data_IF_972139985358
#
_entry.id   IF_972139985358
#
_cell.length_a   1.000
_cell.length_b   1.000
_cell.length_c   1.000
_cell.angle_alpha   90.00
_cell.angle_beta   90.00
_cell.angle_gamma   90.00
#
_symmetry.space_group_name_H-M   'P 1'
#
loop_
_entity.id
_entity.type
_entity.pdbx_description
1 polymer ?
#
# COMPACT_ATOMS: atom_id res chain seq x y z
N UNK A 1 19.58 12.90 -13.23
CA UNK A 1 18.46 13.18 -12.44
C UNK A 1 18.21 12.10 -10.85
N UNK A 2 18.87 12.53 -9.85
CA UNK A 2 18.13 11.31 -9.05
C UNK A 2 17.32 11.41 -8.55
N UNK A 3 16.66 10.13 -8.04
CA UNK A 3 15.24 9.74 -7.43
C UNK A 3 15.60 9.33 -6.04
N UNK A 4 15.24 10.21 -4.94
CA UNK A 4 15.63 10.12 -3.87
C UNK A 4 14.41 9.34 -2.59
N UNK A 5 13.22 9.06 -3.46
CA UNK A 5 12.15 8.66 -2.84
C UNK A 5 10.90 8.39 -4.18
N UNK A 6 9.95 7.19 -3.91
CA UNK A 6 8.92 6.71 -4.24
C UNK A 6 7.85 6.51 -2.91
N UNK A 7 6.50 7.33 -3.20
CA UNK A 7 5.61 7.52 -2.43
C UNK A 7 4.32 7.53 -2.33
N UNK A 8 3.30 6.05 -2.61
CA UNK A 8 2.55 5.94 -2.46
C UNK A 8 1.45 6.23 -1.47
N UNK A 9 0.29 6.88 -2.15
CA UNK A 9 -0.88 7.56 -0.98
C UNK A 9 -2.33 6.94 -1.50
N UNK A 10 -2.74 5.95 -0.81
CA UNK A 10 -3.68 4.76 -1.81
C UNK A 10 -5.18 4.53 -0.85
N UNK A 11 -6.23 4.87 -1.64
CA UNK A 11 -7.22 3.83 -0.65
C UNK A 11 -6.94 2.80 -1.28
N UNK A 12 -7.75 1.36 0.44
CA UNK A 12 -7.48 0.17 0.18
C UNK A 12 -9.11 -0.08 0.33
N UNK A 13 -9.36 -1.75 -0.42
CA UNK A 13 -10.42 -2.01 0.72
C UNK A 13 -9.64 -3.41 1.66
N UNK A 14 -9.84 -3.51 2.82
CA UNK A 14 -9.15 -4.32 4.26
C UNK A 14 -10.10 -5.02 4.38
N UNK A 15 -9.78 -6.49 5.05
CA UNK A 15 -9.94 -7.68 5.25
C UNK A 15 -10.07 -7.45 7.08
N UNK A 16 -9.22 -6.79 7.67
CA UNK A 16 -8.94 -6.78 9.50
C UNK A 16 -9.02 -5.71 9.85
N UNK A 17 -9.31 -4.24 9.07
CA UNK A 17 -9.94 -2.97 9.81
C UNK A 17 -10.71 -2.46 9.78
N UNK A 18 -10.84 -1.38 10.04
CA UNK A 18 -12.26 -0.47 10.01
C UNK A 18 -11.97 0.94 8.85
N UNK A 19 -13.27 1.72 8.22
CA UNK A 19 -12.83 2.53 7.66
C UNK A 19 -12.27 3.66 8.42
N UNK A 20 -11.41 4.73 7.54
CA UNK A 20 -10.24 5.35 7.95
C UNK A 20 -9.11 5.11 9.10
N UNK A 21 -9.01 3.50 9.11
CA UNK A 21 -7.62 2.91 9.66
C UNK A 21 -6.73 3.21 8.34
N UNK A 22 -5.44 3.44 8.87
CA UNK A 22 -4.09 3.24 8.41
C UNK A 22 -3.74 2.22 7.81
N UNK A 23 -3.03 1.80 6.83
CA UNK A 23 -2.33 0.80 6.65
C UNK A 23 -1.01 1.00 5.63
N UNK A 24 0.08 0.32 6.44
CA UNK A 24 1.81 0.20 5.92
C UNK A 24 1.92 -1.18 5.53
N UNK A 25 1.71 -1.73 4.81
CA UNK A 25 1.90 -2.67 4.02
C UNK A 25 3.83 -3.11 3.57
N UNK A 26 4.37 -4.61 3.61
CA UNK A 26 5.70 -4.69 3.36
C UNK A 26 5.97 -5.03 2.42
N UNK A 27 4.84 -6.08 1.93
CA UNK A 27 4.65 -6.99 0.96
C UNK A 27 3.80 -7.00 0.18
N UNK A 28 3.62 -6.88 -1.05
CA UNK A 28 2.81 -6.55 -1.86
C UNK A 28 3.02 -7.70 -2.94
N UNK A 29 1.46 -8.41 -3.41
CA UNK A 29 1.71 -9.66 -4.37
C UNK A 29 0.78 -8.75 -5.23
N UNK A 30 1.37 -8.74 -6.71
CA UNK A 30 0.83 -7.78 -7.68
C UNK A 30 0.34 -9.02 -8.83
N UNK A 31 -1.27 -9.05 -9.27
CA UNK A 31 -2.09 -9.84 -10.23
C UNK A 31 -1.34 -9.68 -11.42
N UNK A 32 -0.70 -8.76 -11.57
CA UNK A 32 -0.89 -8.09 -13.39
C UNK A 32 0.46 -8.63 -13.49
N UNK A 33 2.19 -8.65 -12.37
CA UNK A 33 2.97 -9.14 -13.10
C UNK A 33 3.34 -10.51 -12.58
N UNK A 34 2.12 -11.45 -11.60
CA UNK A 34 2.00 -12.21 -10.56
C UNK A 34 3.48 -12.28 -9.38
N UNK A 35 3.90 -11.30 -9.50
CA UNK A 35 5.06 -11.05 -8.61
C UNK A 35 5.11 -11.05 -7.04
N UNK A 36 5.61 -11.23 -6.27
CA UNK A 36 5.75 -10.70 -4.73
C UNK A 36 6.45 -9.61 -4.42
N UNK A 37 6.53 -8.33 -4.43
CA UNK A 37 7.61 -7.31 -3.96
C UNK A 37 7.71 -7.15 -2.19
N UNK A 38 8.80 -7.57 -1.91
CA UNK A 38 9.29 -7.46 -0.61
C UNK A 38 10.19 -6.27 -0.46
N UNK A 39 9.43 -5.07 0.84
CA UNK A 39 10.72 -3.72 0.60
C UNK A 39 10.26 -3.21 2.02
N UNK A 40 11.27 -2.53 2.77
CA UNK A 40 11.11 -1.67 3.87
C UNK A 40 10.48 -0.51 3.16
N UNK A 41 9.42 -0.31 4.07
CA UNK A 41 8.20 0.67 3.60
C UNK A 41 8.88 1.61 4.91
N UNK A 42 8.89 2.81 4.44
CA UNK A 42 10.20 3.48 5.37
C UNK A 42 8.92 4.56 6.47
N UNK A 43 7.77 4.43 6.20
CA UNK A 43 6.48 4.91 7.05
C UNK A 43 6.83 3.67 8.57
N UNK A 44 7.10 2.49 8.15
CA UNK A 44 6.78 1.81 9.35
C UNK A 44 7.14 2.26 10.86
N UNK A 45 8.08 2.92 11.38
CA UNK A 45 9.01 3.44 12.76
C UNK A 45 8.62 4.98 11.98
N UNK A 46 7.80 5.27 11.43
CA UNK A 46 7.55 6.69 11.04
C UNK A 46 6.19 7.04 12.24
N UNK A 47 5.97 8.17 13.16
CA UNK A 47 4.95 8.42 13.98
C UNK A 47 4.37 9.55 13.62
N UNK A 48 4.00 10.18 12.33
CA UNK A 48 3.47 11.67 12.10
C UNK A 48 2.13 11.17 12.34
N UNK A 49 0.94 10.31 13.17
CA UNK A 49 0.09 9.92 12.89
C UNK A 49 -0.46 9.76 14.50
N UNK A 50 0.37 10.21 15.45
CA UNK A 50 -0.15 10.42 16.95
C UNK A 50 -1.42 10.84 17.33
N UNK A 51 -2.34 11.83 16.47
CA UNK A 51 -3.27 12.12 16.13
C UNK A 51 -4.40 11.39 15.94
N UNK A 52 -3.85 10.47 14.86
CA UNK A 52 -4.74 9.49 14.10
C UNK A 52 -5.88 8.85 14.98
N UNK A 53 -7.48 9.02 15.25
CA UNK A 53 -8.13 8.71 15.68
C UNK A 53 -8.43 6.52 15.17
N UNK A 54 -8.09 6.43 14.07
CA UNK A 54 -8.26 4.87 13.70
C UNK A 54 -7.00 4.39 14.24
N UNK A 55 -6.87 2.59 13.68
CA UNK A 55 -6.07 2.07 13.90
C UNK A 55 -4.81 2.55 13.02
N UNK A 56 -3.48 2.57 13.53
CA UNK A 56 -2.38 2.19 12.23
C UNK A 56 -1.54 0.89 12.56
N UNK A 57 -1.77 -0.02 11.23
CA UNK A 57 -1.69 -1.58 11.15
C UNK A 57 -0.22 -1.52 10.23
N UNK A 58 1.32 -1.74 10.48
CA UNK A 58 2.51 -2.06 9.77
C UNK A 58 2.30 -3.60 9.54
N UNK A 59 3.28 -4.01 8.71
CA UNK A 59 4.14 -4.94 8.38
C UNK A 59 2.97 -5.76 7.46
N UNK A 60 1.87 -5.57 6.76
CA UNK A 60 1.08 -5.81 6.33
C UNK A 60 1.46 -6.51 5.07
N UNK A 61 0.75 -7.80 4.58
CA UNK A 61 0.31 -8.01 3.11
C UNK A 61 -0.46 -7.60 2.15
N UNK A 62 -0.27 -7.04 1.44
CA UNK A 62 -1.27 -6.17 0.30
C UNK A 62 -1.17 -6.83 -0.82
N UNK A 63 -2.59 -6.96 -1.70
CA UNK A 63 -2.37 -7.31 -3.10
C UNK A 63 -3.08 -6.32 -4.22
N UNK A 64 -2.34 -5.86 -4.49
CA UNK A 64 -2.64 -4.88 -6.27
C UNK A 64 -3.49 -5.90 -7.38
N UNK A 65 -4.95 -6.02 -7.41
CA UNK A 65 -5.85 -6.43 -7.77
C UNK A 65 -5.73 -6.02 -9.29
N UNK A 66 -6.08 -6.85 -10.15
CA UNK A 66 -6.64 -6.30 -11.71
C UNK A 66 -8.19 -5.47 -11.22
N UNK A 67 -8.75 -6.05 -11.30
CA UNK A 67 -10.20 -5.39 -11.13
C UNK A 67 -10.88 -4.93 -9.67
N UNK A 68 -11.84 -4.08 -9.80
CA UNK A 68 -12.42 -3.72 -8.34
C UNK A 68 -13.43 -4.42 -7.73
N UNK A 69 -14.12 -5.31 -8.68
CA UNK A 69 -15.20 -6.29 -7.73
C UNK A 69 -14.89 -7.57 -6.87
N UNK A 70 -14.92 -7.62 -5.44
CA UNK A 70 -14.54 -8.19 -4.44
C UNK A 70 -15.41 -9.11 -4.39
N UNK A 71 -16.57 -9.21 -4.84
CA UNK A 71 -17.45 -10.36 -4.66
C UNK A 71 -17.33 -11.52 -4.68
N UNK A 72 -16.14 -12.40 -5.23
CA UNK A 72 -16.18 -13.45 -4.60
C UNK A 72 -15.54 -14.14 -3.60
N UNK A 73 -16.31 -14.31 -2.60
CA UNK A 73 -16.22 -15.01 -1.24
C UNK A 73 -14.83 -15.95 -1.15
N UNK A 74 -14.67 -16.74 -2.48
CA UNK A 74 -13.92 -17.86 -2.53
C UNK A 74 -12.28 -17.18 -2.31
N UNK A 75 -12.38 -15.87 -2.74
CA UNK A 75 -10.84 -15.11 -3.62
C UNK A 75 -10.69 -14.50 -2.13
N UNK A 76 -11.59 -13.94 -1.33
CA UNK A 76 -11.55 -13.02 -0.06
C UNK A 76 -10.71 -14.15 0.91
N UNK A 77 -11.48 -15.99 0.87
CA UNK A 77 -11.16 -16.53 1.99
C UNK A 77 -9.55 -16.75 1.69
N UNK A 78 -9.33 -16.70 -0.02
CA UNK A 78 -7.75 -17.13 -0.12
C UNK A 78 -6.92 -15.80 0.06
N UNK A 79 -7.31 -14.94 0.15
CA UNK A 79 -6.28 -14.05 0.85
C UNK A 79 -5.86 -13.49 2.08
N UNK A 80 -7.37 -14.06 2.88
CA UNK A 80 -7.19 -14.31 4.39
C UNK A 80 -6.42 -15.77 4.80
N UNK A 81 -6.40 -16.13 4.44
CA UNK A 81 -5.82 -17.82 5.02
C UNK A 81 -4.77 -17.31 4.43
N UNK A 82 -4.29 -16.76 3.28
CA UNK A 82 -2.63 -16.09 3.31
C UNK A 82 -1.84 -14.80 3.87
N UNK A 83 -2.81 -14.38 4.97
CA UNK A 83 -2.39 -13.56 5.40
C UNK A 83 -2.38 -12.03 4.45
N UNK A 84 -3.02 -11.88 3.43
CA UNK A 84 -3.15 -10.75 2.61
C UNK A 84 -4.77 -10.01 3.22
N UNK A 85 -4.60 -8.50 3.78
CA UNK A 85 -5.43 -8.17 4.63
C UNK A 85 -5.94 -7.23 3.84
N UNK A 86 -4.69 -6.51 2.61
CA UNK A 86 -4.77 -4.69 1.99
C UNK A 86 -5.30 -5.41 0.69
N UNK A 87 -6.14 -4.56 0.34
CA UNK A 87 -6.50 -4.97 -1.37
C UNK A 87 -6.87 -3.91 -1.86
N UNK A 88 -5.78 -3.55 -2.95
CA UNK A 88 -5.65 -1.65 -3.38
C UNK A 88 -5.44 -2.80 -5.13
N UNK A 89 -4.86 -1.34 -5.75
CA UNK A 89 -4.86 -1.50 -7.68
C UNK A 89 -3.65 -0.66 -8.28
N UNK A 90 -3.19 -0.02 -7.44
CA UNK A 90 -1.78 0.63 -7.58
C UNK A 90 -0.26 0.03 -7.52
N UNK A 91 0.19 -0.33 -6.65
CA UNK A 91 1.26 -0.61 -5.41
C UNK A 91 1.89 -1.30 -6.34
N UNK A 92 1.44 -2.51 -6.79
CA UNK A 92 2.01 -3.91 -7.65
C UNK A 92 3.13 -2.92 -8.86
N UNK A 93 2.09 -2.30 -9.72
CA UNK A 93 2.54 -1.69 -10.69
C UNK A 93 3.73 -0.49 -10.69
N UNK A 94 3.37 0.13 -9.68
CA UNK A 94 4.66 1.12 -9.38
C UNK A 94 5.97 0.33 -8.36
N UNK A 95 5.72 -0.45 -7.83
CA UNK A 95 6.53 -1.66 -7.37
C UNK A 95 7.47 -1.87 -8.58
N UNK A 96 6.94 -2.45 -9.88
CA UNK A 96 7.23 -2.92 -11.34
C UNK A 96 8.55 -2.11 -11.69
N UNK A 97 8.22 -0.95 -11.50
CA UNK A 97 8.43 0.23 -12.69
C UNK A 97 10.18 0.22 -11.71
N UNK A 98 9.69 0.61 -9.81
CA UNK A 98 10.83 0.41 -9.21
C UNK A 98 11.86 -0.53 -9.37
N UNK A 99 11.23 -1.94 -9.70
CA UNK A 99 12.26 -3.02 -9.73
C UNK A 99 13.05 -2.37 -10.84
N UNK A 100 12.56 -2.02 -12.39
CA UNK A 100 12.80 -1.58 -13.58
C UNK A 100 13.73 -0.75 -13.49
N UNK A 101 13.76 0.20 -12.66
CA UNK A 101 14.89 1.12 -12.06
C UNK A 101 16.07 0.94 -11.27
N UNK A 102 15.95 0.25 -11.24
CA UNK A 102 16.97 -0.19 -10.04
C UNK A 102 17.95 -1.72 -10.26
N UNK A 103 17.19 -2.13 -10.68
CA UNK A 103 18.13 -3.74 -11.82
C UNK A 103 17.81 -3.63 -13.20
N UNK A 104 17.85 -2.47 -14.02
CA UNK A 104 17.93 -1.98 -15.33
C UNK A 104 17.45 -3.24 -15.54
N UNK A 105 16.20 -4.36 -15.34
CA UNK A 105 15.63 -5.05 -15.97
C UNK A 105 14.40 -5.41 -15.80
N UNK A 106 13.28 -6.09 -15.89
CA UNK A 106 12.28 -6.64 -15.50
C UNK A 106 12.27 -7.45 -15.01
N UNK A 107 11.82 -8.04 -13.73
CA UNK A 107 11.38 -9.41 -13.02
C UNK A 107 10.85 -10.10 -13.75
N UNK A 108 11.24 -11.40 -13.78
CA UNK A 108 10.39 -12.71 -14.66
C UNK A 108 8.71 -12.65 -13.55
N UNK A 109 7.74 -13.30 -14.35
CA UNK A 109 6.67 -13.41 -13.92
C UNK A 109 7.09 -14.93 -12.85
N UNK A 110 5.85 -14.59 -11.95
CA UNK A 110 5.87 -15.40 -10.41
C UNK A 110 7.16 -15.22 -9.82
N UNK A 111 7.79 -14.31 -9.73
CA UNK A 111 8.75 -14.33 -8.84
C UNK A 111 8.80 -13.15 -7.22
N UNK A 112 9.75 -13.28 -6.29
CA UNK A 112 9.79 -12.73 -5.42
C UNK A 112 11.15 -11.76 -5.41
N UNK A 113 10.59 -10.78 -5.44
CA UNK A 113 11.98 -9.63 -5.66
C UNK A 113 11.81 -8.75 -4.50
N UNK A 114 13.16 -8.45 -4.13
CA UNK A 114 13.59 -8.27 -2.65
C UNK A 114 14.04 -6.55 -3.13
N UNK A 115 13.07 -5.63 -2.85
CA UNK A 115 13.51 -4.03 -2.90
C UNK A 115 14.22 -3.17 -1.74
N UNK A 116 14.22 -4.38 -0.42
CA UNK A 116 15.03 -3.74 0.75
C UNK A 116 16.11 -3.34 0.67
N UNK A 117 17.08 -3.62 -0.59
CA UNK A 117 18.38 -2.88 -1.09
C UNK A 117 18.02 -1.54 -2.54
N UNK A 118 16.86 -1.60 -2.61
CA UNK A 118 16.62 0.01 -3.27
C UNK A 118 17.60 1.00 -3.10
N UNK A 119 18.05 2.18 -3.85
CA UNK A 119 18.93 3.01 -3.66
C UNK A 119 17.89 4.15 -3.04
N UNK A 120 17.09 4.45 -2.63
CA UNK A 120 16.00 5.30 -2.61
C UNK A 120 14.94 4.73 -1.63
N UNK A 121 14.55 5.61 -0.77
CA UNK A 121 13.07 5.27 -0.25
C UNK A 121 11.82 4.63 -1.09
N UNK A 122 11.40 4.07 -0.18
CA UNK A 122 9.89 3.39 -0.90
C UNK A 122 8.87 3.34 -0.01
N UNK A 123 7.80 4.11 0.14
CA UNK A 123 7.24 4.28 1.06
C UNK A 123 5.44 4.06 0.42
N UNK A 124 4.68 3.29 1.15
CA UNK A 124 3.38 3.08 0.53
C UNK A 124 2.46 3.09 2.09
N UNK A 125 1.27 4.00 1.82
CA UNK A 125 0.21 4.55 2.71
C UNK A 125 -1.26 3.96 2.45
N UNK A 126 -1.24 3.34 2.54
CA UNK A 126 -3.23 3.06 2.31
C UNK A 126 -4.04 3.37 3.28
N UNK A 127 -5.15 3.75 3.13
CA UNK A 127 -5.99 4.11 3.84
C UNK A 127 -7.35 3.20 3.93
N UNK A 128 -8.14 2.57 4.73
CA UNK A 128 -9.46 2.14 4.30
C UNK A 128 -10.81 2.45 4.20
N UNK A 129 -10.91 2.66 3.14
CA UNK A 129 -12.06 3.35 2.09
C UNK A 129 -12.96 2.20 2.30
N UNK A 130 -13.13 0.76 2.52
CA UNK A 130 -14.23 0.09 2.36
C UNK A 130 -13.69 -1.19 2.86
N UNK A 131 -14.61 -2.66 2.92
CA UNK A 131 -14.35 -3.71 3.34
C UNK A 131 -15.11 -4.86 2.44
N UNK A 132 -14.50 -5.62 2.02
CA UNK A 132 -15.39 -6.74 1.13
C UNK A 132 -16.40 -7.04 2.04
N UNK A 133 -16.65 -7.12 2.94
CA UNK A 133 -18.17 -7.38 4.12
C UNK A 133 -19.37 -6.18 4.10
N UNK A 134 -18.54 -5.21 4.04
CA UNK A 134 -19.85 -4.02 4.12
C UNK A 134 -21.04 -4.64 2.37
N UNK A 135 -22.43 -4.00 2.73
CA UNK A 135 -23.28 -3.97 1.96
C UNK A 135 -22.91 -3.88 0.06
N UNK A 136 -21.58 -2.92 -0.06
CA UNK A 136 -21.01 -2.74 -1.34
C UNK A 136 -20.00 -3.05 -1.52
N UNK A 137 -19.59 -4.51 -2.15
CA UNK A 137 -18.28 -4.75 -1.95
C UNK A 137 -17.68 -4.39 -3.58
N UNK A 138 -17.39 -3.57 -3.44
CA UNK A 138 -16.67 -2.80 -4.78
C UNK A 138 -15.54 -1.61 -3.95
N UNK A 139 -14.46 -1.93 -4.77
CA UNK A 139 -13.08 -0.79 -4.26
C UNK A 139 -13.58 0.76 -4.82
N UNK A 140 -14.85 1.26 -5.76
CA UNK A 140 -14.72 2.17 -6.03
C UNK A 140 -16.06 2.77 -5.41
N UNK A 141 -16.71 2.02 -4.43
CA UNK A 141 -18.29 2.84 -4.77
C UNK A 141 -18.91 3.44 -3.30
N UNK A 142 -17.91 3.16 -2.40
CA UNK A 142 -18.07 3.92 -0.71
C UNK A 142 -17.83 5.53 -1.19
N UNK A 143 -18.74 6.61 -1.37
CA UNK A 143 -18.87 7.96 -0.40
C UNK A 143 -17.15 8.38 -0.77
N UNK A 144 -16.82 9.28 -1.62
CA UNK A 144 -16.17 10.52 -0.75
C UNK A 144 -16.10 10.96 0.32
N UNK A 145 -16.60 10.31 1.01
CA UNK A 145 -17.38 11.01 2.70
C UNK A 145 -16.23 11.34 3.41
N UNK A 146 -16.66 11.99 4.22
CA UNK A 146 -15.75 12.97 5.47
C UNK A 146 -14.62 11.71 6.15
N UNK A 147 -14.80 10.72 5.86
CA UNK A 147 -13.88 9.33 6.27
C UNK A 147 -12.67 9.11 5.79
N UNK A 148 -12.59 9.67 4.81
CA UNK A 148 -11.23 9.77 4.22
C UNK A 148 -10.23 11.07 4.05
N UNK A 149 -10.83 12.17 4.53
CA UNK A 149 -10.21 13.43 4.66
C UNK A 149 -9.45 13.24 5.65
N UNK A 150 -9.36 12.67 6.68
CA UNK A 150 -8.18 12.52 7.89
C UNK A 150 -7.29 11.79 6.94
N UNK A 151 -7.06 10.46 7.21
CA UNK A 151 -6.37 9.90 6.90
C UNK A 151 -5.46 10.24 5.50
N UNK A 152 -6.04 11.04 4.58
CA UNK A 152 -5.44 11.40 3.65
C UNK A 152 -4.21 12.52 4.13
N UNK A 153 -5.12 13.19 4.81
CA UNK A 153 -3.97 14.39 5.03
C UNK A 153 -3.09 13.71 6.29
N UNK A 154 -3.15 12.93 7.04
CA UNK A 154 -2.00 12.59 7.56
C UNK A 154 -1.47 11.71 6.80
N UNK A 155 -1.35 11.11 6.18
CA UNK A 155 -0.85 10.23 5.07
C UNK A 155 0.10 11.24 4.05
N UNK A 156 -0.69 12.60 3.33
CA UNK A 156 0.18 13.53 2.89
C UNK A 156 0.85 14.50 3.57
N UNK A 157 0.43 14.35 4.88
CA UNK A 157 1.60 15.28 5.63
C UNK A 157 2.98 14.39 6.55
N UNK A 158 2.41 13.09 6.47
CA UNK A 158 4.04 12.12 6.76
C UNK A 158 4.53 11.94 5.35
N UNK A 159 4.33 11.79 4.45
CA UNK A 159 4.78 11.88 2.96
C UNK A 159 5.88 13.29 3.02
N UNK A 160 5.30 14.57 2.94
CA UNK A 160 6.00 15.71 3.15
C UNK A 160 7.20 15.81 3.92
N UNK A 161 6.58 15.17 5.26
CA UNK A 161 7.63 15.34 6.51
C UNK A 161 8.68 14.59 6.10
N UNK A 162 8.79 13.20 5.27
CA UNK A 162 9.63 12.04 4.96
C UNK A 162 10.62 12.59 3.90
N UNK A 163 10.14 13.86 3.11
CA UNK A 163 10.98 14.32 1.91
C UNK A 163 12.02 15.57 2.42
N UNK A 164 11.08 16.52 3.74
CA UNK A 164 11.91 17.12 4.34
C UNK A 164 12.51 17.06 4.99
N UNK A 165 13.05 15.70 5.99
CA UNK A 165 13.95 15.41 6.75
C UNK A 165 14.74 14.64 5.52
N UNK A 166 14.97 14.23 4.46
CA UNK A 166 15.96 13.78 3.61
C UNK A 166 16.54 14.80 2.80
N UNK A 167 15.45 16.01 2.84
CA UNK A 167 16.86 16.87 2.55
C UNK A 167 17.38 17.55 3.43
N UNK A 168 17.09 17.57 4.38
CA UNK A 168 18.05 17.91 5.73
C UNK A 168 19.06 16.97 5.92
N UNK A 169 19.56 15.74 5.72
CA UNK A 169 20.83 15.05 5.80
C UNK A 169 21.71 15.29 4.85
N UNK A 170 21.26 15.56 3.62
CA UNK A 170 22.52 15.99 3.02
C UNK A 170 22.93 17.79 2.96
#
# INVERSE_FOLDING_TARGET
RHVNGVYILGKAATLNSEIGDIQIPRLIFDEHTQNSYLFKNCFNNFFPFVNHQGSILTNHRAVSVLGTFLQNRALVNFYLKNNITVIEMESGPYLSAITEGTYDQQAPKNTIVDLNSAPYDVGIINYTSDTPFSSVQNLGDSNLGLSGIEPVTLGSLAILQRIINLEQVK
#
